data_IF_446593435030
#
_entry.id   IF_446593435030
#
_cell.length_a   1.000
_cell.length_b   1.000
_cell.length_c   1.000
_cell.angle_alpha   90.00
_cell.angle_beta   90.00
_cell.angle_gamma   90.00
#
_symmetry.space_group_name_H-M   'P 1'
#
loop_
_entity.id
_entity.type
_entity.pdbx_description
1 polymer ?
#
# COMPACT_ATOMS: atom_id res chain seq x y z
N UNK A 1 23.23 23.26 41.14
CA UNK A 1 21.44 22.69 40.30
C UNK A 1 21.49 21.76 39.68
N UNK A 2 21.45 20.28 40.45
CA UNK A 2 21.30 19.32 39.81
C UNK A 2 19.68 18.68 39.22
N UNK A 3 19.42 19.38 37.82
CA UNK A 3 18.18 19.01 37.86
C UNK A 3 18.56 17.58 37.02
N UNK A 4 17.48 16.61 38.26
CA UNK A 4 17.47 15.09 38.02
C UNK A 4 16.12 14.87 36.98
N UNK A 5 16.58 14.44 36.10
CA UNK A 5 15.63 13.92 34.79
C UNK A 5 14.55 12.62 35.31
N UNK A 6 13.16 13.23 35.76
CA UNK A 6 12.94 11.90 36.21
C UNK A 6 12.20 11.15 34.76
N UNK A 7 12.47 9.68 34.82
CA UNK A 7 11.64 9.26 33.74
C UNK A 7 9.86 8.98 33.85
N UNK A 8 9.53 9.79 32.90
CA UNK A 8 8.08 9.45 32.24
C UNK A 8 7.73 8.26 32.58
N UNK A 9 6.84 7.99 33.70
CA UNK A 9 6.35 6.64 33.52
C UNK A 9 4.97 6.86 32.67
N UNK A 10 5.44 5.82 31.58
CA UNK A 10 4.98 5.34 30.88
C UNK A 10 3.02 4.39 31.04
N UNK A 11 2.32 5.34 31.54
CA UNK A 11 0.46 5.00 31.61
C UNK A 11 0.84 3.91 30.84
N UNK A 12 0.61 2.33 31.87
CA UNK A 12 0.33 1.46 31.12
C UNK A 12 -1.41 1.46 31.33
N UNK A 13 -1.24 1.51 29.56
CA UNK A 13 -2.60 1.51 28.85
C UNK A 13 -2.95 -0.17 29.44
N UNK A 14 -4.20 -0.08 30.23
CA UNK A 14 -4.49 -1.46 30.74
C UNK A 14 -5.24 -2.42 29.48
N UNK A 15 -5.18 -3.25 28.49
CA UNK A 15 -5.31 -4.18 27.26
C UNK A 15 -7.18 -4.17 27.35
N UNK A 16 -7.48 -3.18 27.06
CA UNK A 16 -8.85 -3.50 26.44
C UNK A 16 -8.99 -4.77 25.66
N UNK A 17 -9.27 -5.58 25.92
CA UNK A 17 -9.32 -6.77 25.06
C UNK A 17 -10.88 -6.97 24.67
N UNK A 18 -10.68 -5.95 23.25
CA UNK A 18 -12.02 -6.05 22.67
C UNK A 18 -11.49 -7.19 22.18
N UNK A 19 -12.58 -8.36 21.53
CA UNK A 19 -12.43 -9.38 20.52
C UNK A 19 -12.36 -8.46 19.10
N UNK A 20 -11.27 -8.79 18.55
CA UNK A 20 -11.20 -8.29 17.21
C UNK A 20 -12.15 -8.11 16.35
N UNK A 21 -12.65 -6.82 15.46
CA UNK A 21 -13.79 -6.82 15.05
C UNK A 21 -13.69 -7.61 13.74
N UNK A 22 -13.90 -9.01 12.71
CA UNK A 22 -14.20 -9.49 12.02
C UNK A 22 -14.53 -8.32 10.55
N UNK A 23 -15.87 -8.02 10.64
CA UNK A 23 -16.13 -7.29 10.45
C UNK A 23 -15.35 -6.21 9.43
N UNK A 24 -14.88 -5.14 10.79
CA UNK A 24 -14.09 -4.17 10.21
C UNK A 24 -12.83 -4.58 9.48
N UNK A 25 -11.98 -5.49 10.12
CA UNK A 25 -11.28 -6.25 9.12
C UNK A 25 -11.57 -6.65 7.85
N UNK A 26 -12.79 -7.12 7.32
CA UNK A 26 -13.04 -7.29 6.21
C UNK A 26 -12.68 -5.37 5.29
N UNK A 27 -13.53 -4.70 5.92
CA UNK A 27 -13.38 -3.84 5.65
C UNK A 27 -11.92 -3.23 5.41
N UNK A 28 -11.37 -3.26 6.35
CA UNK A 28 -10.05 -2.80 5.98
C UNK A 28 -8.99 -3.25 5.13
N UNK A 29 -9.23 -4.70 4.88
CA UNK A 29 -8.54 -5.58 3.74
C UNK A 29 -8.89 -5.08 2.54
N UNK A 30 -10.31 -4.87 2.33
CA UNK A 30 -11.03 -4.47 1.22
C UNK A 30 -10.23 -2.78 0.87
N UNK A 31 -10.26 -1.58 1.78
CA UNK A 31 -9.77 -0.82 2.02
C UNK A 31 -8.08 -0.84 1.67
N UNK A 32 -7.07 -1.75 1.75
CA UNK A 32 -5.91 -2.13 0.84
C UNK A 32 -6.10 -2.80 -0.02
N UNK A 33 -6.82 -2.55 -0.98
CA UNK A 33 -6.98 -3.09 -2.17
C UNK A 33 -7.43 -4.92 -2.38
N UNK A 34 -7.76 -5.44 -1.22
CA UNK A 34 -7.90 -7.18 -1.19
C UNK A 34 -6.98 -7.87 -1.18
N UNK A 35 -5.36 -7.50 -1.13
CA UNK A 35 -4.31 -7.77 -1.02
C UNK A 35 -3.89 -9.03 -2.21
N UNK A 36 -4.60 -8.06 -3.42
CA UNK A 36 -4.25 -8.94 -4.65
C UNK A 36 -3.20 -9.79 -4.64
N UNK A 37 -1.93 -9.13 -4.52
CA UNK A 37 -0.18 -9.38 -4.90
C UNK A 37 -0.25 -10.94 -3.96
N UNK A 38 -1.40 -11.31 -3.47
CA UNK A 38 -1.12 -12.26 -2.46
C UNK A 38 -2.03 -13.85 -3.26
N UNK A 39 -3.10 -13.34 -4.20
CA UNK A 39 -3.24 -14.14 -5.36
C UNK A 39 -3.00 -14.18 -6.60
N UNK A 40 -2.49 -15.04 -7.17
CA UNK A 40 -2.03 -15.32 -8.45
C UNK A 40 -3.06 -15.64 -9.47
N UNK A 41 -4.26 -14.71 -9.85
CA UNK A 41 -5.51 -14.86 -10.64
C UNK A 41 -4.81 -15.50 -11.76
N UNK A 42 -3.79 -15.13 -12.18
CA UNK A 42 -3.71 -15.29 -13.76
C UNK A 42 -3.56 -17.06 -13.75
N UNK A 43 -2.57 -17.68 -13.06
CA UNK A 43 -2.69 -19.26 -12.35
C UNK A 43 -3.18 -19.93 -11.78
N UNK A 44 -4.65 -19.16 -11.89
CA UNK A 44 -6.36 -19.39 -10.76
C UNK A 44 -5.38 -20.30 -9.21
N UNK A 45 -4.61 -19.67 -8.65
CA UNK A 45 -4.27 -20.05 -7.51
C UNK A 45 -5.16 -19.52 -6.60
N UNK A 46 -5.07 -20.29 -5.28
CA UNK A 46 -6.17 -20.42 -4.05
C UNK A 46 -5.85 -18.42 -3.70
N UNK A 47 -6.89 -18.50 -3.30
CA UNK A 47 -7.17 -16.83 -2.25
C UNK A 47 -6.01 -16.93 -1.42
N UNK A 48 -5.19 -15.55 -1.30
CA UNK A 48 -4.28 -15.68 -0.25
C UNK A 48 -3.59 -16.50 -0.19
N UNK A 49 -3.14 -17.39 -1.20
CA UNK A 49 -2.11 -18.69 -1.26
C UNK A 49 -1.02 -18.08 -1.61
N UNK A 50 -0.47 -16.72 -2.01
CA UNK A 50 0.69 -16.55 -2.76
C UNK A 50 0.50 -17.08 -4.00
N UNK A 51 2.37 -16.95 -4.59
CA UNK A 51 2.73 -17.43 -6.12
C UNK A 51 2.42 -16.44 -7.16
N UNK A 52 1.60 -15.03 -6.76
CA UNK A 52 2.56 -14.23 -8.34
C UNK A 52 3.20 -13.17 -7.75
N UNK A 53 4.06 -13.36 -9.06
CA UNK A 53 4.80 -12.41 -9.83
C UNK A 53 4.69 -11.24 -9.67
N UNK A 54 5.83 -10.33 -8.93
CA UNK A 54 5.68 -9.16 -9.31
C UNK A 54 7.06 -8.66 -9.87
N UNK A 55 7.00 -8.69 -10.86
CA UNK A 55 8.24 -7.70 -11.19
C UNK A 55 8.68 -6.68 -11.10
N UNK A 56 9.94 -6.01 -10.90
CA UNK A 56 10.35 -4.93 -10.60
C UNK A 56 11.65 -4.84 -11.39
N UNK A 57 12.92 -3.49 -11.57
CA UNK A 57 14.00 -3.32 -11.95
C UNK A 57 14.92 -3.81 -11.17
N UNK A 58 15.04 -4.38 -10.13
CA UNK A 58 15.56 -5.40 -9.03
C UNK A 58 15.33 -6.93 -9.07
N UNK A 59 14.30 -7.22 -9.90
CA UNK A 59 13.77 -8.50 -9.78
C UNK A 59 12.54 -8.87 -9.85
N UNK A 60 12.21 -10.48 -9.70
CA UNK A 60 11.08 -10.89 -9.56
C UNK A 60 10.79 -10.89 -7.66
N UNK A 61 9.92 -10.75 -7.11
CA UNK A 61 9.13 -10.78 -6.02
C UNK A 61 8.05 -11.67 -5.97
N UNK A 62 7.53 -13.05 -4.93
CA UNK A 62 6.56 -13.56 -5.33
C UNK A 62 5.74 -13.28 -4.01
N UNK A 63 4.36 -12.69 -4.47
CA UNK A 63 3.64 -12.72 -3.52
C UNK A 63 3.47 -13.94 -2.22
N UNK A 64 3.36 -13.86 -1.23
CA UNK A 64 3.56 -15.01 -0.26
C UNK A 64 1.85 -15.78 0.21
N UNK A 65 2.20 -16.95 0.73
CA UNK A 65 0.85 -17.22 1.84
C UNK A 65 0.95 -16.63 3.00
N UNK A 66 -0.64 -16.38 2.78
CA UNK A 66 -0.44 -15.20 4.55
C UNK A 66 -2.51 -15.78 4.43
N UNK A 67 -2.70 -17.08 4.11
CA UNK A 67 -4.28 -17.62 5.12
C UNK A 67 -3.66 -18.27 6.07
N UNK A 68 -4.16 -18.19 7.38
CA UNK A 68 -3.92 -19.10 8.81
C UNK A 68 -3.65 -20.10 8.89
N UNK A 69 -3.02 -21.15 7.36
CA UNK A 69 -2.42 -22.04 7.57
C UNK A 69 -0.93 -21.94 8.41
N UNK A 70 -1.23 -22.83 9.68
CA UNK A 70 0.13 -22.65 10.61
C UNK A 70 1.62 -23.06 9.96
N UNK A 71 1.84 -23.91 8.95
CA UNK A 71 3.10 -24.39 8.57
C UNK A 71 3.39 -23.75 7.46
N UNK A 72 2.51 -23.07 6.04
CA UNK A 72 3.25 -22.12 4.80
C UNK A 72 2.68 -20.98 5.12
N UNK A 73 1.45 -20.69 5.83
CA UNK A 73 1.00 -19.23 6.00
C UNK A 73 1.58 -18.52 7.55
N UNK A 74 0.33 -17.80 7.30
CA UNK A 74 0.68 -17.05 8.68
C UNK A 74 0.10 -17.28 10.22
N UNK A 75 -0.44 -18.51 10.15
CA UNK A 75 -1.29 -19.50 11.24
C UNK A 75 -0.48 -18.62 12.50
N UNK A 76 0.52 -19.25 12.74
CA UNK A 76 1.54 -19.32 14.06
C UNK A 76 1.65 -18.20 14.34
N UNK A 77 1.51 -17.16 13.68
CA UNK A 77 2.03 -15.80 14.13
C UNK A 77 1.33 -14.58 15.39
N UNK A 78 2.57 -14.66 16.34
CA UNK A 78 1.24 -13.50 17.52
C UNK A 78 0.96 -12.70 17.15
N UNK A 79 -0.20 -11.74 17.30
CA UNK A 79 -0.36 -10.49 17.18
C UNK A 79 0.51 -9.33 17.38
N UNK A 80 1.89 -9.30 18.16
CA UNK A 80 2.76 -8.69 17.88
C UNK A 80 4.16 -9.01 16.53
N UNK A 81 4.14 -10.63 16.12
CA UNK A 81 4.33 -10.59 15.19
C UNK A 81 3.66 -10.43 13.27
N UNK A 82 2.86 -10.13 13.62
CA UNK A 82 2.17 -9.50 12.63
C UNK A 82 1.82 -7.90 12.76
N UNK A 83 1.77 -7.38 13.58
CA UNK A 83 1.90 -5.66 13.99
C UNK A 83 3.42 -5.29 13.10
N UNK A 84 4.42 -6.18 13.96
CA UNK A 84 6.01 -6.18 13.80
C UNK A 84 5.96 -6.16 12.13
N UNK A 85 5.63 -6.92 11.61
CA UNK A 85 5.80 -7.32 9.98
C UNK A 85 5.28 -5.98 8.97
N UNK A 86 3.82 -5.89 9.47
CA UNK A 86 3.14 -4.86 9.11
C UNK A 86 3.96 -3.38 8.92
N UNK A 87 4.43 -3.43 10.27
CA UNK A 87 4.91 -1.54 10.33
C UNK A 87 6.33 -1.94 10.82
N UNK A 88 7.15 -2.50 10.84
CA UNK A 88 8.31 -2.53 10.98
C UNK A 88 8.95 -3.58 10.16
N UNK A 89 8.50 -4.18 8.86
CA UNK A 89 8.79 -5.44 8.12
C UNK A 89 9.57 -5.89 8.45
N UNK A 90 9.55 -6.65 9.70
CA UNK A 90 10.33 -7.93 10.38
C UNK A 90 9.45 -9.15 10.54
N UNK A 91 10.21 -10.26 9.60
CA UNK A 91 9.48 -11.22 9.99
C UNK A 91 9.51 -12.24 11.29
N UNK A 92 7.95 -12.89 11.93
CA UNK A 92 8.92 -13.30 12.96
C UNK A 92 10.49 -13.65 14.01
N UNK A 93 11.16 -14.29 12.93
CA UNK A 93 12.24 -14.93 13.00
C UNK A 93 13.33 -13.38 13.20
N UNK A 94 12.89 -12.16 13.05
CA UNK A 94 13.33 -10.83 12.97
C UNK A 94 14.10 -10.67 11.59
N UNK A 95 13.86 -11.63 10.65
CA UNK A 95 14.35 -11.38 9.45
C UNK A 95 13.65 -9.96 8.32
N UNK A 96 14.41 -8.87 7.65
CA UNK A 96 14.17 -7.72 7.10
C UNK A 96 13.13 -8.21 5.81
N UNK A 97 11.90 -8.04 5.43
CA UNK A 97 11.57 -8.00 4.49
C UNK A 97 11.80 -6.98 3.48
N UNK A 98 11.54 -6.81 1.83
CA UNK A 98 11.86 -5.57 1.25
C UNK A 98 10.83 -4.76 1.39
N UNK A 99 10.76 -3.52 0.61
CA UNK A 99 9.58 -2.55 0.72
C UNK A 99 8.79 -3.24 -0.34
N UNK A 100 8.93 -4.17 -1.22
CA UNK A 100 7.56 -4.76 -1.98
C UNK A 100 6.11 -5.03 -0.82
N UNK A 101 7.08 -5.29 0.24
CA UNK A 101 5.66 -5.37 1.29
C UNK A 101 5.93 -3.82 1.49
N UNK A 102 4.63 -3.19 1.84
CA UNK A 102 4.64 -1.64 1.69
C UNK A 102 4.41 -1.44 3.25
N UNK A 103 5.13 -1.77 4.33
CA UNK A 103 5.50 -1.64 5.42
C UNK A 103 5.79 -0.31 5.84
N UNK A 104 6.46 0.25 4.58
CA UNK A 104 6.52 1.65 4.70
C UNK A 104 5.48 2.95 4.59
N UNK A 105 4.08 2.00 4.24
CA UNK A 105 2.90 3.05 4.41
C UNK A 105 2.05 2.13 5.61
N UNK A 106 1.85 1.01 5.66
CA UNK A 106 1.17 0.11 7.24
C UNK A 106 1.67 0.79 8.22
N UNK A 107 2.90 1.00 8.60
CA UNK A 107 3.37 2.05 9.92
C UNK A 107 2.73 3.02 10.00
N UNK A 108 1.86 3.20 9.79
CA UNK A 108 0.62 4.52 10.18
C UNK A 108 -0.55 3.88 10.19
N UNK A 109 -1.08 2.87 9.90
CA UNK A 109 -1.89 1.74 10.42
C UNK A 109 -2.07 1.80 11.99
N UNK A 110 -3.50 2.17 12.59
CA UNK A 110 -3.29 2.10 13.98
C UNK A 110 -3.13 0.42 14.33
N UNK A 111 -2.63 0.23 15.64
CA UNK A 111 -2.90 -1.08 16.20
C UNK A 111 -4.14 -1.57 16.19
N UNK A 112 -5.01 -1.01 16.69
CA UNK A 112 -6.74 -1.62 16.78
C UNK A 112 -7.10 -2.38 15.54
N UNK A 113 -6.53 -1.08 14.18
CA UNK A 113 -6.71 -1.66 12.95
C UNK A 113 -6.25 -3.05 12.31
N UNK A 114 -4.80 -3.46 12.36
CA UNK A 114 -4.08 -4.27 12.49
C UNK A 114 -4.33 -5.46 13.09
N UNK A 115 -5.50 -5.52 14.03
CA UNK A 115 -5.45 -6.63 14.87
C UNK A 115 -6.79 -7.06 14.49
N UNK A 116 -7.91 -6.09 14.06
CA UNK A 116 -9.43 -6.01 13.34
C UNK A 116 -8.58 -6.65 11.77
N UNK A 117 -7.81 -6.53 11.13
CA UNK A 117 -7.33 -6.96 9.41
C UNK A 117 -7.03 -8.25 9.92
N UNK A 118 -5.91 -8.72 10.99
CA UNK A 118 -5.65 -9.88 11.05
C UNK A 118 -6.79 -10.84 11.45
N UNK A 119 -7.36 -10.04 12.41
CA UNK A 119 -8.11 -11.42 12.76
C UNK A 119 -9.63 -11.75 11.52
N UNK A 120 -9.74 -10.79 10.69
CA UNK A 120 -10.42 -11.19 9.27
C UNK A 120 -9.06 -11.99 8.46
N UNK A 121 -8.23 -11.77 8.35
CA UNK A 121 -7.02 -12.81 7.59
C UNK A 121 -7.23 -14.43 8.32
N UNK A 122 -7.69 -14.62 10.07
CA UNK A 122 -7.34 -16.02 10.43
C UNK A 122 -9.03 -16.38 10.19
N UNK A 123 -9.94 -15.61 9.94
CA UNK A 123 -11.02 -16.53 9.66
C UNK A 123 -11.24 -16.80 8.06
N UNK A 124 -10.33 -16.61 7.39
CA UNK A 124 -10.19 -17.27 5.85
C UNK A 124 -9.90 -18.66 6.09
N UNK A 125 -10.24 -19.58 4.95
CA UNK A 125 -9.74 -20.84 4.70
C UNK A 125 -8.45 -21.24 4.97
N UNK A 126 -7.64 -21.94 5.67
CA UNK A 126 -6.19 -22.17 5.30
C UNK A 126 -5.64 -22.69 3.82
N UNK A 127 -4.74 -22.58 3.61
CA UNK A 127 -4.45 -23.02 2.52
C UNK A 127 -3.33 -23.21 2.38
N UNK A 128 -2.83 -24.78 2.42
CA UNK A 128 -1.33 -25.24 2.81
C UNK A 128 -0.45 -25.10 1.04
N UNK A 129 0.11 -24.06 1.20
CA UNK A 129 0.79 -23.94 -0.19
C UNK A 129 2.09 -23.09 0.00
N UNK A 130 3.49 -23.54 0.01
CA UNK A 130 5.01 -23.19 -0.02
C UNK A 130 5.04 -21.49 -0.44
N UNK A 131 5.64 -20.96 -0.21
CA UNK A 131 5.74 -19.60 -0.64
C UNK A 131 7.00 -19.69 -1.90
N UNK A 132 7.12 -19.52 -2.54
CA UNK A 132 8.33 -19.12 -3.77
C UNK A 132 9.53 -18.37 -3.37
N UNK A 133 10.67 -19.02 -3.74
CA UNK A 133 11.53 -17.64 -3.11
C UNK A 133 11.62 -16.52 -4.35
N UNK A 134 11.90 -15.21 -3.76
CA UNK A 134 12.13 -14.12 -4.80
C UNK A 134 13.63 -14.35 -5.62
N UNK A 135 13.36 -14.08 -7.21
CA UNK A 135 14.33 -13.91 -8.21
C UNK A 135 14.84 -12.58 -7.82
N UNK A 136 15.88 -12.37 -7.48
CA UNK A 136 16.50 -10.60 -7.10
C UNK A 136 17.95 -10.86 -7.79
N UNK A 137 18.32 -9.59 -8.59
CA UNK A 137 19.74 -9.41 -9.27
C UNK A 137 20.58 -9.07 -8.08
N UNK A 138 21.63 -9.33 -7.92
CA UNK A 138 22.69 -9.66 -6.74
C UNK A 138 23.16 -8.04 -6.95
N UNK A 139 23.10 -7.32 -5.61
CA UNK A 139 23.26 -7.70 -4.32
C UNK A 139 22.00 -7.67 -3.64
N UNK A 140 21.07 -7.38 -4.23
CA UNK A 140 19.68 -7.10 -3.56
C UNK A 140 18.48 -8.03 -2.76
N UNK A 141 19.46 -8.93 -2.51
CA UNK A 141 18.61 -10.16 -2.08
C UNK A 141 19.15 -10.33 -0.56
N UNK A 142 20.29 -9.70 0.05
CA UNK A 142 20.75 -9.69 0.96
C UNK A 142 20.69 -9.47 2.54
N UNK A 143 20.11 -9.86 3.75
CA UNK A 143 19.51 -9.04 4.75
C UNK A 143 20.43 -7.84 5.15
N UNK A 144 22.06 -7.99 5.16
CA UNK A 144 22.62 -6.72 5.23
C UNK A 144 22.43 -5.63 4.79
N UNK A 145 22.13 -5.91 3.60
CA UNK A 145 22.03 -4.50 2.89
C UNK A 145 20.59 -3.79 2.84
N UNK A 146 19.15 -5.05 3.08
CA UNK A 146 18.01 -4.18 3.60
C UNK A 146 18.23 -3.62 4.88
N UNK A 147 19.15 -4.26 5.88
CA UNK A 147 19.59 -3.60 7.19
C UNK A 147 19.91 -2.03 6.97
N UNK A 148 21.02 -2.22 6.24
CA UNK A 148 21.29 -0.71 5.65
C UNK A 148 20.34 0.66 5.29
N UNK A 149 19.65 -0.19 4.36
CA UNK A 149 18.23 0.41 3.45
C UNK A 149 17.45 0.86 4.20
N UNK A 150 17.16 0.48 5.09
CA UNK A 150 16.19 0.92 6.50
C UNK A 150 16.64 1.83 7.00
N UNK A 151 18.15 1.83 7.89
CA UNK A 151 18.42 3.12 8.38
C UNK A 151 18.76 4.13 7.73
N UNK A 152 18.71 4.03 6.74
CA UNK A 152 19.22 5.48 5.66
C UNK A 152 17.84 5.89 4.96
N UNK A 153 17.27 5.08 5.02
CA UNK A 153 15.71 5.88 3.79
C UNK A 153 14.26 5.25 4.57
N UNK A 154 14.10 4.79 5.63
CA UNK A 154 13.24 4.47 6.11
C UNK A 154 12.96 4.98 7.52
N UNK A 155 11.95 5.86 7.40
CA UNK A 155 11.42 6.99 9.12
C UNK A 155 10.26 6.20 9.68
N UNK A 156 10.31 5.55 10.59
CA UNK A 156 8.81 5.16 10.94
C UNK A 156 8.28 6.14 11.53
N UNK A 157 6.79 6.59 11.16
CA UNK A 157 5.62 7.80 11.59
C UNK A 157 4.68 7.18 12.03
N UNK A 158 3.92 7.00 12.65
CA UNK A 158 2.41 6.80 12.85
C UNK A 158 1.81 7.79 12.52
N UNK A 159 0.34 7.44 12.12
CA UNK A 159 -0.64 8.26 11.55
C UNK A 159 -1.07 9.39 12.42
N UNK A 160 -0.85 10.38 12.66
CA UNK A 160 -1.47 12.11 13.88
C UNK A 160 -2.62 12.54 12.62
N UNK A 161 -3.70 12.66 13.09
CA UNK A 161 -4.38 13.41 12.99
C UNK A 161 -4.19 15.17 12.81
N UNK A 162 -4.22 15.73 11.97
CA UNK A 162 -4.01 17.12 11.71
C UNK A 162 -5.22 17.95 12.67
N UNK A 163 -5.10 18.84 13.23
CA UNK A 163 -6.25 19.20 13.90
C UNK A 163 -6.80 20.66 13.17
N UNK A 164 -5.92 20.69 12.58
CA UNK A 164 -6.82 22.08 11.47
C UNK A 164 -7.27 21.65 10.07
N UNK A 165 -7.61 20.23 10.18
CA UNK A 165 -8.22 19.81 9.05
C UNK A 165 -9.57 19.26 9.28
N UNK A 166 -10.88 18.78 8.43
CA UNK A 166 -12.12 18.01 8.84
C UNK A 166 -11.19 16.50 9.33
N UNK A 167 -12.78 16.28 9.67
CA UNK A 167 -12.30 14.55 10.02
C UNK A 167 -12.28 13.96 8.64
N UNK A 168 -13.28 14.07 7.78
CA UNK A 168 -12.98 13.82 6.38
C UNK A 168 -11.89 13.51 5.25
N UNK A 169 -11.32 14.67 5.55
CA UNK A 169 -9.69 14.93 5.23
C UNK A 169 -8.81 14.03 5.91
N UNK A 170 -8.78 13.81 7.09
CA UNK A 170 -8.17 13.12 7.85
C UNK A 170 -8.17 11.57 7.57
N UNK A 171 -9.92 11.28 7.35
CA UNK A 171 -10.28 10.34 7.08
C UNK A 171 -9.19 9.56 5.56
N UNK A 172 -9.38 10.48 4.76
CA UNK A 172 -9.09 10.52 3.13
C UNK A 172 -7.80 10.21 3.41
N UNK A 173 -6.87 11.17 4.39
CA UNK A 173 -5.32 10.70 4.11
C UNK A 173 -5.05 9.44 4.86
N UNK A 174 -5.93 9.06 5.95
CA UNK A 174 -5.38 7.89 6.81
C UNK A 174 -5.54 6.88 5.48
N UNK A 175 -6.70 6.93 4.46
CA UNK A 175 -7.39 5.59 3.67
C UNK A 175 -6.17 5.62 2.38
N UNK A 176 -5.54 6.93 1.76
CA UNK A 176 -4.34 7.21 1.09
C UNK A 176 -3.39 6.52 1.53
N UNK A 177 -2.75 7.41 2.35
CA UNK A 177 -1.48 6.53 2.61
C UNK A 177 -1.08 5.48 3.75
N UNK A 178 -1.86 5.22 4.48
CA UNK A 178 -1.34 3.62 5.39
C UNK A 178 -2.46 2.63 4.87
N UNK A 179 -3.48 2.51 4.10
CA UNK A 179 -4.26 1.76 3.97
C UNK A 179 -4.15 1.15 2.78
N UNK A 180 -4.99 1.95 1.62
CA UNK A 180 -4.99 1.90 0.22
C UNK A 180 -3.22 2.25 -0.47
N UNK A 181 -2.39 2.76 0.80
CA UNK A 181 -0.97 2.62 -0.09
C UNK A 181 -0.92 3.42 -1.34
N UNK A 182 -1.58 4.20 -1.61
CA UNK A 182 -1.81 4.97 -3.12
C UNK A 182 -0.14 5.23 -3.72
N UNK A 183 0.46 6.19 -2.29
CA UNK A 183 1.55 6.56 -3.08
C UNK A 183 3.10 5.57 -3.66
N UNK A 184 2.93 3.91 -2.90
CA UNK A 184 3.71 2.92 -3.33
C UNK A 184 3.54 2.50 -5.00
N UNK A 185 2.54 3.47 -5.75
CA UNK A 185 2.26 3.08 -7.27
C UNK A 185 2.10 4.87 -7.63
N UNK A 186 1.52 5.40 -7.37
CA UNK A 186 1.48 6.96 -7.71
C UNK A 186 2.69 7.62 -7.15
N UNK A 187 3.84 7.15 -7.04
CA UNK A 187 5.27 8.16 -6.38
C UNK A 187 6.46 7.38 -7.42
N UNK A 188 6.95 8.73 -8.01
CA UNK A 188 8.18 7.84 -8.42
C UNK A 188 9.51 7.46 -7.15
N UNK A 189 10.40 6.42 -7.77
CA UNK A 189 11.12 6.26 -6.79
C UNK A 189 12.56 6.47 -7.25
N UNK A 190 13.46 6.77 -6.35
CA UNK A 190 15.37 6.82 -6.72
C UNK A 190 15.81 5.86 -6.64
N UNK A 191 16.72 6.05 -7.50
CA UNK A 191 17.96 4.81 -7.39
C UNK A 191 17.82 3.52 -6.30
N UNK A 192 17.48 4.15 -4.77
CA UNK A 192 17.41 2.85 -3.95
C UNK A 192 16.39 2.19 -4.03
N UNK A 193 15.45 2.96 -5.07
CA UNK A 193 13.71 2.54 -4.79
C UNK A 193 13.05 2.59 -4.16
N UNK A 194 13.57 3.87 -3.42
CA UNK A 194 12.48 4.92 -1.68
C UNK A 194 11.93 5.56 -2.90
N UNK A 195 10.35 5.84 -2.13
CA UNK A 195 9.81 6.88 -2.81
C UNK A 195 10.34 8.38 -3.30
N UNK A 196 10.27 9.32 -4.02
CA UNK A 196 10.05 10.69 -3.90
C UNK A 196 9.42 11.19 -3.13
N UNK A 197 9.67 11.98 -2.05
CA UNK A 197 8.39 12.50 -1.21
C UNK A 197 8.41 14.07 -1.89
N UNK A 198 9.26 14.63 -2.45
CA UNK A 198 9.22 15.82 -3.45
C UNK A 198 8.22 15.58 -4.75
N UNK A 199 7.76 14.21 -5.00
CA UNK A 199 7.09 13.84 -5.57
C UNK A 199 5.75 13.29 -5.99
N UNK A 200 5.71 12.91 -4.23
CA UNK A 200 3.83 12.93 -4.23
C UNK A 200 3.01 12.61 -4.83
N UNK A 201 2.25 11.34 -4.89
CA UNK A 201 1.37 11.38 -5.84
C UNK A 201 1.18 11.65 -7.06
N UNK A 202 2.69 12.34 -7.10
CA UNK A 202 3.14 12.32 -9.11
C UNK A 202 2.66 11.77 -10.10
N UNK A 203 2.77 10.26 -9.58
CA UNK A 203 2.93 9.51 -10.96
C UNK A 203 3.97 8.68 -10.84
N UNK A 204 3.97 7.55 -11.46
CA UNK A 204 5.64 6.49 -12.22
C UNK A 204 5.28 6.15 -13.07
N UNK A 205 6.42 6.24 -14.17
CA UNK A 205 6.53 5.13 -15.64
C UNK A 205 6.74 4.12 -14.84
N UNK A 206 7.16 3.73 -13.78
CA UNK A 206 8.13 2.50 -13.31
C UNK A 206 7.20 1.63 -12.48
N UNK A 207 5.65 1.81 -12.64
CA UNK A 207 4.49 1.21 -11.67
C UNK A 207 5.06 -0.24 -11.31
N UNK A 208 4.27 -0.74 -9.90
CA UNK A 208 4.85 -2.24 -10.18
C UNK A 208 3.97 -2.95 -12.02
N UNK A 209 4.74 -4.12 -12.00
CA UNK A 209 4.93 -5.03 -13.15
C UNK A 209 4.58 -4.09 -14.36
N UNK A 210 5.50 -3.13 -14.00
CA UNK A 210 5.91 -2.22 -15.09
C UNK A 210 4.66 -1.53 -15.84
N UNK A 211 3.70 -1.81 -15.35
CA UNK A 211 2.51 -0.72 -15.39
C UNK A 211 2.82 0.72 -15.36
N UNK A 212 2.20 1.63 -15.30
CA UNK A 212 2.60 3.09 -15.95
C UNK A 212 1.02 3.79 -14.49
N UNK A 213 1.52 4.25 -13.37
CA UNK A 213 0.53 4.64 -12.33
C UNK A 213 0.63 6.52 -12.77
N UNK A 214 -0.67 6.78 -13.02
CA UNK A 214 -0.96 8.38 -13.60
C UNK A 214 -0.35 9.43 -12.49
N UNK A 215 -0.44 10.53 -12.47
CA UNK A 215 -0.29 11.09 -11.87
C UNK A 215 -1.83 11.49 -10.81
N UNK A 216 -1.78 11.59 -10.17
CA UNK A 216 -3.48 11.65 -9.12
C UNK A 216 -3.03 12.53 -8.18
N UNK A 217 -2.19 13.96 -8.36
CA UNK A 217 -2.40 15.14 -7.49
C UNK A 217 -3.31 16.16 -8.63
N UNK A 218 -3.80 17.44 -8.02
CA UNK A 218 -4.69 18.18 -8.63
C UNK A 218 -4.05 18.99 -9.90
N UNK A 219 -2.73 18.99 -10.32
CA UNK A 219 -2.16 19.21 -11.44
C UNK A 219 -3.41 19.10 -12.92
N UNK A 220 -3.61 20.17 -13.12
CA UNK A 220 -5.08 20.25 -14.39
C UNK A 220 -4.18 19.69 -15.82
N UNK A 221 -3.23 19.02 -16.27
CA UNK A 221 -2.55 19.03 -17.49
C UNK A 221 -1.93 17.26 -17.06
N UNK A 222 -1.48 17.14 -16.28
CA UNK A 222 -0.86 15.83 -16.05
C UNK A 222 -1.63 15.11 -15.41
N UNK A 223 -2.75 15.39 -13.92
CA UNK A 223 -3.26 14.92 -12.83
C UNK A 223 -4.45 14.97 -13.06
N UNK A 224 -5.12 14.76 -12.14
CA UNK A 224 -6.53 15.09 -11.73
C UNK A 224 -7.40 16.43 -11.61
N UNK A 225 -6.55 17.06 -12.22
CA UNK A 225 -7.22 18.26 -11.64
C UNK A 225 -8.25 19.21 -12.58
N UNK A 226 -8.82 18.13 -13.55
CA UNK A 226 -9.85 18.44 -14.07
C UNK A 226 -11.24 17.92 -13.67
N UNK A 227 -10.59 16.69 -12.64
CA UNK A 227 -12.14 15.61 -12.45
C UNK A 227 -12.35 16.16 -10.80
N UNK A 228 -13.64 16.89 -10.48
CA UNK A 228 -14.52 16.77 -9.53
C UNK A 228 -14.46 15.91 -8.21
N UNK A 229 -14.80 16.10 -6.89
CA UNK A 229 -14.91 14.77 -5.69
C UNK A 229 -16.02 13.97 -6.29
N UNK A 230 -17.15 14.12 -7.22
CA UNK A 230 -18.34 13.03 -7.93
C UNK A 230 -17.43 12.12 -8.39
N UNK A 231 -16.23 12.36 -9.27
CA UNK A 231 -16.00 12.05 -10.69
C UNK A 231 -14.82 10.94 -9.72
N UNK A 232 -14.03 11.28 -8.72
CA UNK A 232 -13.01 10.58 -7.83
C UNK A 232 -13.52 9.49 -7.25
N UNK A 233 -14.97 9.88 -6.59
CA UNK A 233 -15.66 9.12 -5.88
C UNK A 233 -16.67 8.07 -6.45
N UNK A 234 -16.58 8.41 -8.13
CA UNK A 234 -17.46 6.85 -8.66
C UNK A 234 -16.45 6.33 -9.43
N UNK A 235 -15.32 6.93 -9.85
CA UNK A 235 -13.87 6.21 -10.43
C UNK A 235 -13.44 4.89 -9.47
N UNK A 236 -13.42 5.76 -7.89
CA UNK A 236 -12.89 4.45 -6.79
C UNK A 236 -13.96 3.81 -7.05
N UNK A 237 -15.13 4.04 -6.75
CA UNK A 237 -16.54 2.45 -6.59
C UNK A 237 -16.48 1.81 -7.73
N UNK A 238 -16.19 2.47 -9.20
CA UNK A 238 -16.84 1.68 -9.94
C UNK A 238 -15.80 1.13 -11.29
N UNK A 239 -14.81 2.39 -11.34
CA UNK A 239 -13.83 2.18 -12.22
C UNK A 239 -14.00 2.93 -13.62
N UNK A 240 -15.24 3.89 -13.51
CA UNK A 240 -15.23 4.69 -14.76
C UNK A 240 -14.96 5.95 -15.00
N UNK A 241 -14.15 6.15 -15.60
CA UNK A 241 -13.27 7.87 -15.57
C UNK A 241 -14.62 8.61 -16.18
N UNK A 242 -14.13 9.74 -16.10
CA UNK A 242 -15.41 11.07 -16.43
C UNK A 242 -14.94 11.44 -17.99
N UNK A 243 -14.41 10.73 -18.82
CA UNK A 243 -14.43 10.67 -20.38
C UNK A 243 -14.63 9.35 -21.12
N UNK A 244 -15.61 8.45 -19.79
CA UNK A 244 -16.34 7.04 -20.29
C UNK A 244 -15.62 6.14 -20.22
N UNK A 245 -14.58 6.16 -19.98
CA UNK A 245 -13.23 5.18 -20.33
C UNK A 245 -13.72 4.10 -18.99
N UNK A 246 -13.10 3.01 -19.54
CA UNK A 246 -12.87 2.20 -17.87
C UNK A 246 -11.79 2.07 -17.50
N UNK A 247 -11.03 1.86 -15.85
CA UNK A 247 -9.75 1.80 -16.01
C UNK A 247 -9.67 0.48 -16.18
N UNK A 248 -7.91 0.07 -16.54
CA UNK A 248 -7.44 -1.34 -16.79
C UNK A 248 -6.24 -1.55 -15.76
N UNK A 249 -5.64 -2.74 -15.97
CA UNK A 249 -4.24 -3.07 -15.41
C UNK A 249 -4.89 -3.45 -13.62
N UNK A 250 -3.86 -2.88 -13.02
CA UNK A 250 -3.79 -3.57 -11.60
C UNK A 250 -4.82 -2.33 -10.70
N UNK A 251 -5.03 -0.82 -11.01
CA UNK A 251 -5.86 -0.21 -10.50
C UNK A 251 -7.16 -0.82 -10.50
N UNK A 252 -7.87 -1.56 -11.38
CA UNK A 252 -8.77 -1.96 -11.78
C UNK A 252 -9.00 -3.09 -11.09
N UNK A 253 -7.53 -4.11 -10.63
CA UNK A 253 -8.06 -4.94 -10.04
C UNK A 253 -8.55 -4.47 -8.51
N UNK A 254 -7.74 -3.54 -8.11
CA UNK A 254 -7.63 -2.88 -6.36
C UNK A 254 -9.32 -2.25 -6.33
N UNK A 255 -10.04 -2.01 -7.51
CA UNK A 255 -11.05 -1.58 -7.59
C UNK A 255 -12.09 -2.81 -7.27
N UNK A 256 -12.08 -3.14 -7.98
CA UNK A 256 -12.47 -4.70 -8.08
C UNK A 256 -13.02 -5.81 -6.68
N UNK A 257 -11.33 -5.46 -5.93
CA UNK A 257 -11.08 -6.72 -5.02
C UNK A 257 -11.09 -5.93 -3.62
N UNK A 258 -11.58 -4.67 -3.71
CA UNK A 258 -11.44 -3.63 -2.60
C UNK A 258 -12.01 -2.46 -2.88
N UNK A 259 -12.15 -1.13 -3.84
CA UNK A 259 -12.64 -0.05 -3.24
C UNK A 259 -14.15 -0.22 -3.48
N UNK A 260 -14.72 -1.01 -4.89
CA UNK A 260 -16.04 -0.65 -4.81
C UNK A 260 -16.81 -1.94 -3.32
N UNK A 261 -16.28 -1.69 -2.61
CA UNK A 261 -16.75 -2.55 -1.38
C UNK A 261 -16.61 -1.36 -0.43
N UNK A 262 -16.15 0.04 -0.43
CA UNK A 262 -16.26 0.72 0.22
C UNK A 262 -17.06 1.81 0.71
N UNK A 263 -17.51 2.53 1.81
CA UNK A 263 -18.61 3.10 1.97
C UNK A 263 -18.30 4.40 1.48
N UNK A 264 -19.16 5.01 1.03
CA UNK A 264 -19.62 6.06 0.04
C UNK A 264 -18.89 7.75 0.50
N UNK A 265 -19.06 7.64 1.89
CA UNK A 265 -18.25 8.75 2.98
C UNK A 265 -16.69 8.35 2.76
N UNK A 266 -16.20 7.09 3.05
CA UNK A 266 -14.52 6.79 2.69
C UNK A 266 -14.15 7.42 1.38
N UNK A 267 -14.91 6.78 0.21
CA UNK A 267 -14.35 6.95 -1.26
C UNK A 267 -14.76 9.00 -1.20
N UNK A 268 -15.39 9.56 -0.86
CA UNK A 268 -15.53 11.32 -0.69
C UNK A 268 -14.80 11.41 0.39
N UNK A 269 -14.31 11.33 1.24
CA UNK A 269 -12.90 11.05 2.27
C UNK A 269 -11.69 11.10 1.14
N UNK A 270 -11.31 10.17 0.72
CA UNK A 270 -9.80 9.76 -0.19
C UNK A 270 -9.95 11.29 -1.60
N UNK A 271 -11.12 11.25 -2.26
CA UNK A 271 -11.54 12.25 -3.45
C UNK A 271 -11.15 13.70 -2.74
N UNK A 272 -11.53 14.24 -1.43
CA UNK A 272 -11.78 15.37 -0.45
C UNK A 272 -9.58 15.38 -0.14
N UNK A 273 -9.05 13.90 -0.01
CA UNK A 273 -7.60 14.73 0.23
C UNK A 273 -6.57 14.78 -1.09
N UNK A 274 -7.18 13.93 -1.67
CA UNK A 274 -6.76 13.90 -3.39
C UNK A 274 -6.86 15.28 -4.01
N UNK A 275 -8.04 15.53 -3.94
CA UNK A 275 -8.17 17.00 -4.16
C UNK A 275 -7.50 18.21 -3.60
N UNK A 276 -6.91 18.21 -2.56
CA UNK A 276 -6.35 18.93 -1.44
C UNK A 276 -4.94 18.93 -1.38
N UNK A 277 -4.06 18.02 -2.28
CA UNK A 277 -2.72 17.92 -2.54
C UNK A 277 -2.44 19.35 -3.28
N UNK A 278 -1.17 19.24 -3.23
CA UNK A 278 -0.32 20.54 -3.51
C UNK A 278 -0.21 19.73 -5.35
N UNK A 279 -0.38 20.79 -6.19
CA UNK A 279 -0.49 19.99 -7.58
C UNK A 279 1.11 19.22 -7.69
N UNK A 280 1.62 19.24 -8.61
CA UNK A 280 2.88 18.66 -9.18
C UNK A 280 2.84 17.86 -10.37
N UNK A 281 3.52 18.74 -11.93
CA UNK A 281 3.39 18.56 -13.09
C UNK A 281 4.34 17.12 -13.39
N UNK A 282 3.88 16.53 -14.03
CA UNK A 282 4.98 14.73 -14.36
C UNK A 282 4.27 14.47 -15.89
N UNK A 283 4.66 14.76 -16.85
CA UNK A 283 4.26 14.13 -18.04
C UNK A 283 4.51 12.66 -18.09
N UNK A 284 4.25 11.79 -17.81
CA UNK A 284 4.48 10.60 -18.16
C UNK A 284 3.75 9.57 -19.05
N UNK A 285 5.33 10.10 -20.82
CA UNK A 285 4.96 9.73 -21.63
C UNK A 285 5.42 8.28 -22.15
N UNK A 286 4.47 7.40 -22.49
CA UNK A 286 5.93 6.36 -22.68
C UNK A 286 6.41 6.31 -23.80
N UNK A 287 7.54 5.52 -23.35
CA UNK A 287 8.51 5.80 -24.51
C UNK A 287 8.25 4.99 -25.94
N UNK A 288 7.31 4.66 -26.39
CA UNK A 288 6.99 4.33 -27.93
C UNK A 288 6.78 5.55 -28.41
N UNK A 289 6.39 6.77 -28.06
CA UNK A 289 5.47 7.82 -28.72
C UNK A 289 6.81 8.56 -29.27
N UNK A 290 8.25 8.01 -28.62
CA UNK A 290 9.09 9.01 -29.35
C UNK A 290 9.75 8.61 -30.88
N UNK A 291 9.36 7.28 -30.96
CA UNK A 291 9.93 6.91 -32.55
C UNK A 291 9.07 6.58 -33.43
N UNK A 292 7.87 7.98 -33.29
CA UNK A 292 6.96 8.19 -34.58
C UNK A 292 7.08 9.32 -35.31
N UNK A 293 8.29 10.34 -34.97
CA UNK A 293 8.20 11.42 -35.58
C UNK A 293 9.51 11.73 -36.36
N UNK A 294 9.98 10.60 -36.72
CA UNK A 294 10.90 10.29 -37.98
C UNK A 294 10.84 9.94 -39.44
N UNK A 295 9.28 9.94 -39.84
CA UNK A 295 9.24 9.02 -41.36
C UNK A 295 8.38 9.93 -41.86
N UNK A 296 8.81 11.43 -42.08
CA UNK A 296 7.73 12.20 -43.14
C UNK A 296 8.68 12.19 -44.61
N UNK A 297 7.61 11.98 -45.54
CA UNK A 297 8.21 11.97 -47.12
C UNK A 297 8.23 13.57 -47.65
#
# INVERSE_FOLDING_TARGET
MLILCSPLEAAEESPVNLAPNISAGKYLFQAAGGCSCHTDTKNNSAFLAGGRPIETPFGTFYGTNITPDPETGIGNWSDEDFIRAMTQGLSPEGNHYFPVFPYTSFQRISRKDLLALKAYLFSLPPVRQNNLPHDLILPFGEQYAMMFWKNFVWSPEPFISNPERTESWNRGEYLAQALAHCGECHTPRNLLGALKPEMHFAGSKEGPEGELAPNITPDKETGIGSWNKVDISYFLQNGMKPDGDDVQGLMGEVIELGYQHLLEEDLDALAEYLLSLTPISNELRPDSAENSETEEY
#
